data_IF_190718775921
#
_entry.id   IF_190718775921
#
_cell.length_a   1.000
_cell.length_b   1.000
_cell.length_c   1.000
_cell.angle_alpha   90.00
_cell.angle_beta   90.00
_cell.angle_gamma   90.00
#
_symmetry.space_group_name_H-M   'P 1'
#
loop_
_entity.id
_entity.type
_entity.pdbx_description
1 polymer ?
#
# COMPACT_ATOMS: atom_id res chain seq x y z
N UNK A 1 6.23 22.19 -24.78
CA UNK A 1 6.16 23.65 -23.87
C UNK A 1 7.05 23.41 -23.80
N UNK A 2 7.72 24.80 -22.83
CA UNK A 2 8.71 25.26 -22.87
C UNK A 2 8.86 25.99 -20.74
N UNK A 3 9.14 25.49 -19.91
CA UNK A 3 8.32 25.84 -18.49
C UNK A 3 9.43 27.55 -18.22
N UNK A 4 8.44 28.83 -18.32
CA UNK A 4 8.93 29.98 -18.00
C UNK A 4 9.84 30.28 -17.04
N UNK A 5 11.35 30.61 -17.57
CA UNK A 5 12.77 30.65 -16.44
C UNK A 5 11.97 31.73 -15.16
N UNK A 6 12.82 31.07 -13.92
CA UNK A 6 12.31 31.31 -12.85
C UNK A 6 10.71 30.81 -12.01
N UNK A 7 10.05 29.92 -13.05
CA UNK A 7 8.88 29.33 -12.63
C UNK A 7 9.47 27.99 -11.31
N UNK A 8 10.57 27.60 -11.52
CA UNK A 8 11.19 26.65 -10.09
C UNK A 8 11.31 27.39 -8.83
N UNK A 9 11.49 29.10 -8.81
CA UNK A 9 11.94 29.98 -7.59
C UNK A 9 11.58 29.51 -6.35
N UNK A 10 10.38 29.51 -6.62
CA UNK A 10 9.02 29.19 -5.49
C UNK A 10 9.50 27.86 -4.42
N UNK A 11 9.47 26.54 -5.56
CA UNK A 11 10.08 25.61 -4.89
C UNK A 11 10.95 25.66 -4.49
N UNK A 12 12.63 25.78 -4.68
CA UNK A 12 13.99 25.94 -4.20
C UNK A 12 13.48 27.32 -2.85
N UNK A 13 12.81 28.18 -2.68
CA UNK A 13 12.26 28.90 -1.26
C UNK A 13 12.11 27.84 -0.59
N UNK A 14 11.01 27.47 -0.96
CA UNK A 14 10.13 26.56 -0.06
C UNK A 14 10.93 25.35 0.18
N UNK A 15 11.27 24.53 -0.27
CA UNK A 15 12.56 23.63 -0.15
C UNK A 15 13.64 24.49 0.91
N UNK A 16 14.09 25.23 0.84
CA UNK A 16 15.10 25.70 1.77
C UNK A 16 14.39 26.37 2.93
N UNK A 17 13.18 26.75 2.97
CA UNK A 17 12.37 27.34 4.51
C UNK A 17 11.52 25.92 4.94
N UNK A 18 12.31 24.92 4.79
CA UNK A 18 12.13 23.90 5.14
C UNK A 18 10.04 23.21 4.86
N UNK A 19 10.02 24.00 3.97
CA UNK A 19 8.07 24.18 3.68
C UNK A 19 7.66 22.78 3.08
N UNK A 20 8.84 22.69 2.15
CA UNK A 20 8.21 20.90 1.43
C UNK A 20 8.37 20.30 2.65
N UNK A 21 6.82 19.33 2.46
CA UNK A 21 7.02 18.23 3.71
C UNK A 21 7.31 17.34 3.12
N UNK A 22 7.81 16.64 4.05
CA UNK A 22 7.91 15.48 4.40
C UNK A 22 6.83 14.30 3.70
N UNK A 23 6.94 13.51 3.29
CA UNK A 23 6.03 12.52 3.08
C UNK A 23 5.28 12.14 4.17
N UNK A 24 3.85 11.43 4.03
CA UNK A 24 3.27 10.91 5.28
C UNK A 24 3.18 9.86 5.92
N UNK A 25 3.72 9.91 7.47
CA UNK A 25 3.92 8.65 8.17
C UNK A 25 2.79 8.19 8.36
N UNK A 26 2.79 6.68 8.71
CA UNK A 26 1.79 6.11 9.92
C UNK A 26 1.77 6.29 11.67
N UNK A 27 3.03 6.94 11.79
CA UNK A 27 3.50 6.98 13.34
C UNK A 27 3.65 5.64 13.83
N UNK A 28 4.23 4.74 13.14
CA UNK A 28 5.34 3.98 13.15
C UNK A 28 6.98 3.84 12.87
N UNK A 29 7.93 3.21 13.26
CA UNK A 29 9.14 3.25 13.38
C UNK A 29 9.34 3.16 11.87
N UNK A 30 8.67 1.99 11.20
CA UNK A 30 8.77 2.09 9.23
C UNK A 30 8.64 3.46 8.85
N UNK A 31 8.44 4.08 9.32
CA UNK A 31 8.31 5.76 9.00
C UNK A 31 9.16 6.31 8.44
N UNK A 32 10.69 5.70 9.20
CA UNK A 32 11.93 6.52 9.06
C UNK A 32 12.45 5.58 6.96
N UNK A 33 11.34 4.62 7.02
CA UNK A 33 11.88 3.88 5.45
C UNK A 33 11.63 4.11 4.79
N UNK A 34 9.47 4.07 4.66
CA UNK A 34 8.67 4.12 3.84
C UNK A 34 7.60 5.26 4.40
N UNK A 35 6.96 6.05 3.40
CA UNK A 35 6.01 7.52 3.66
C UNK A 35 5.44 7.17 2.20
N UNK A 36 3.87 7.64 2.57
CA UNK A 36 3.17 8.28 1.65
C UNK A 36 3.90 9.69 0.92
N UNK A 37 3.98 9.87 -0.27
CA UNK A 37 3.87 11.16 -1.17
C UNK A 37 3.47 11.20 -2.12
N UNK A 38 2.91 12.28 -2.57
CA UNK A 38 1.79 12.39 -3.51
C UNK A 38 2.20 12.87 -4.90
N UNK A 39 1.97 12.62 -5.85
CA UNK A 39 2.03 12.46 -7.38
C UNK A 39 3.48 11.79 -8.04
N UNK A 40 3.43 9.98 -6.99
CA UNK A 40 4.37 9.39 -6.98
C UNK A 40 3.40 7.58 -7.51
N UNK A 41 4.49 7.01 -8.45
CA UNK A 41 4.29 5.54 -8.78
C UNK A 41 5.15 4.79 -8.11
N UNK A 42 4.43 3.88 -7.50
CA UNK A 42 5.08 3.23 -6.54
C UNK A 42 4.99 1.37 -6.90
N UNK A 43 6.08 0.84 -6.32
CA UNK A 43 6.14 -0.80 -6.84
C UNK A 43 5.73 -1.48 -6.04
N UNK A 44 5.20 -2.74 -5.19
CA UNK A 44 4.93 -3.35 -4.81
C UNK A 44 5.32 -4.67 -5.84
N UNK A 45 6.12 -5.56 -4.85
CA UNK A 45 6.55 -6.71 -5.17
C UNK A 45 6.43 -7.79 -4.25
N UNK A 46 6.02 -9.17 -4.56
CA UNK A 46 6.32 -10.50 -3.28
C UNK A 46 5.91 -11.09 -4.27
N UNK A 47 5.42 -12.62 -4.10
CA UNK A 47 5.28 -14.07 -4.31
C UNK A 47 3.68 -13.99 -4.11
N UNK A 48 3.62 -15.20 -4.40
CA UNK A 48 2.14 -15.02 -3.84
C UNK A 48 1.91 -15.67 -3.01
N UNK A 49 0.39 -15.47 -2.26
CA UNK A 49 0.20 -15.57 -0.99
C UNK A 49 0.89 -14.99 0.39
N UNK A 50 2.29 -13.87 -0.21
CA UNK A 50 2.42 -13.83 0.64
C UNK A 50 1.62 -12.13 1.63
N UNK A 51 0.32 -12.29 1.25
CA UNK A 51 -0.19 -10.90 2.01
C UNK A 51 -0.21 -9.75 1.29
N UNK A 52 0.66 -9.78 0.30
CA UNK A 52 0.92 -8.24 -0.53
C UNK A 52 -0.29 -7.13 0.11
N UNK A 53 -1.75 -7.60 -0.51
CA UNK A 53 -3.17 -7.05 -0.58
C UNK A 53 -3.22 -6.56 1.00
N UNK A 54 -3.48 -7.72 1.30
CA UNK A 54 -4.00 -7.49 2.78
C UNK A 54 -2.78 -6.41 3.59
N UNK A 55 -1.25 -6.29 3.47
CA UNK A 55 -0.13 -5.07 4.09
C UNK A 55 -0.81 -3.88 3.61
N UNK A 56 -1.05 -3.96 2.30
CA UNK A 56 -1.42 -2.99 1.68
C UNK A 56 -2.55 -2.03 1.75
N UNK A 57 -3.78 -2.86 2.42
CA UNK A 57 -5.11 -2.07 2.87
C UNK A 57 -4.92 -2.22 4.28
N UNK A 58 -4.18 -2.55 4.86
CA UNK A 58 -3.34 -2.31 6.20
C UNK A 58 -2.65 -0.60 6.03
N UNK A 59 -1.85 -0.66 5.18
CA UNK A 59 -0.89 0.70 5.23
C UNK A 59 -1.80 1.57 5.12
N UNK A 60 -2.68 1.39 3.85
CA UNK A 60 -3.81 2.76 3.39
C UNK A 60 -4.86 3.22 4.44
N UNK A 61 -5.10 2.37 4.83
CA UNK A 61 -6.35 2.54 6.48
C UNK A 61 -5.82 3.25 7.58
N UNK A 62 -4.18 2.80 7.70
CA UNK A 62 -3.37 3.96 8.62
C UNK A 62 -2.92 5.14 8.64
N UNK A 63 -2.99 5.33 7.29
CA UNK A 63 -2.80 6.87 6.12
C UNK A 63 -4.41 7.51 6.17
N UNK A 64 -5.22 6.85 6.10
CA UNK A 64 -6.67 7.70 6.38
C UNK A 64 -7.02 7.55 7.48
N UNK A 65 -6.65 6.71 8.73
CA UNK A 65 -6.67 6.74 9.98
C UNK A 65 -5.53 8.35 10.87
N UNK A 66 -5.19 7.78 10.16
CA UNK A 66 -4.16 9.51 10.42
C UNK A 66 -4.15 10.57 9.63
N UNK A 67 -4.29 10.65 8.66
CA UNK A 67 -4.31 12.06 7.52
C UNK A 67 -5.36 11.73 6.69
N UNK A 68 -6.59 11.13 6.82
CA UNK A 68 -7.70 11.21 6.25
C UNK A 68 -7.67 11.24 4.90
N UNK A 69 -6.43 10.26 4.04
CA UNK A 69 -5.96 9.95 2.88
C UNK A 69 -7.41 8.91 2.08
N UNK A 70 -7.50 9.81 0.98
CA UNK A 70 -8.80 8.41 0.45
C UNK A 70 -8.31 8.03 -1.02
N UNK A 71 -8.78 6.72 -0.84
CA UNK A 71 -8.34 5.84 -1.88
C UNK A 71 -9.42 5.40 -2.80
N UNK A 72 -9.15 5.11 -3.94
CA UNK A 72 -9.22 4.24 -4.88
C UNK A 72 -8.54 2.90 -5.38
N UNK A 73 -9.19 2.03 -5.21
CA UNK A 73 -8.87 0.66 -5.17
C UNK A 73 -9.58 -0.60 -6.61
N UNK A 74 -8.63 -0.73 -7.38
CA UNK A 74 -9.14 -1.89 -8.17
C UNK A 74 -8.61 -2.80 -7.78
N UNK A 75 -8.75 -3.95 -7.31
CA UNK A 75 -8.67 -5.32 -6.94
C UNK A 75 -8.73 -6.38 -8.28
N UNK A 76 -8.07 -7.00 -9.12
CA UNK A 76 -8.46 -7.89 -10.27
C UNK A 76 -8.85 -9.48 -9.63
N UNK A 77 -8.23 -9.97 -8.23
CA UNK A 77 -8.21 -10.93 -7.84
C UNK A 77 -9.11 -11.12 -6.55
N UNK A 78 -9.47 -9.82 -5.55
CA UNK A 78 -9.84 -10.04 -4.96
C UNK A 78 -11.63 -9.12 -4.54
N UNK A 79 -12.60 -9.72 -4.21
CA UNK A 79 -13.90 -9.12 -3.85
C UNK A 79 -14.04 -8.05 -3.03
N UNK A 80 -14.73 -7.12 -3.27
CA UNK A 80 -14.45 -5.74 -2.59
C UNK A 80 -14.85 -6.14 -1.07
N UNK A 81 -15.94 -6.57 -1.15
CA UNK A 81 -16.62 -6.93 0.59
C UNK A 81 -15.70 -7.98 1.40
N UNK A 82 -14.95 -8.96 0.61
CA UNK A 82 -13.64 -9.30 1.72
C UNK A 82 -12.68 -8.52 1.87
N UNK A 83 -12.17 -7.53 1.65
CA UNK A 83 -11.39 -6.37 1.76
C UNK A 83 -12.08 -5.96 2.51
N UNK A 84 -13.17 -4.75 2.63
CA UNK A 84 -13.60 -3.99 3.42
C UNK A 84 -14.36 -4.99 4.59
N UNK A 85 -14.37 -6.55 4.50
CA UNK A 85 -14.78 -7.10 6.37
C UNK A 85 -13.03 -7.16 6.69
N UNK A 86 -12.21 -7.34 5.96
CA UNK A 86 -10.64 -7.12 6.62
C UNK A 86 -10.47 -5.67 6.91
N UNK A 87 -10.51 -5.04 6.39
CA UNK A 87 -10.67 -3.38 7.02
C UNK A 87 -11.41 -3.20 8.19
N UNK A 88 -12.60 -3.88 8.32
CA UNK A 88 -13.30 -3.61 9.65
C UNK A 88 -12.84 -4.06 10.80
N UNK A 89 -12.20 -5.41 10.22
CA UNK A 89 -11.36 -6.49 11.65
C UNK A 89 -10.03 -5.60 12.22
N UNK A 90 -9.40 -5.00 10.93
CA UNK A 90 -8.23 -4.30 11.44
C UNK A 90 -8.75 -2.81 11.88
N UNK A 91 -9.52 -2.13 11.44
CA UNK A 91 -9.99 -0.85 12.52
C UNK A 91 -10.74 -0.80 13.55
N UNK A 92 -11.26 -2.29 13.59
CA UNK A 92 -12.36 -2.55 15.01
C UNK A 92 -11.09 -2.90 15.94
N UNK A 93 -9.94 -3.61 15.80
CA UNK A 93 -8.86 -4.55 16.60
C UNK A 93 -10.24 -5.77 16.66
N UNK A 94 -11.15 -6.20 16.80
CA UNK A 94 -11.78 -7.35 17.12
C UNK A 94 -12.15 -8.33 15.52
N UNK A 95 -12.42 -9.38 15.92
CA UNK A 95 -12.60 -10.32 14.76
C UNK A 95 -14.16 -10.05 14.20
N UNK A 96 -14.59 -10.44 12.42
CA UNK A 96 -15.60 -9.68 12.53
C UNK A 96 -16.89 -10.76 12.65
N UNK A 97 -16.51 -11.80 13.28
CA UNK A 97 -17.80 -12.59 13.76
C UNK A 97 -18.13 -12.18 15.09
N UNK A 98 -17.06 -11.41 16.09
CA UNK A 98 -17.23 -10.68 17.14
C UNK A 98 -17.90 -9.96 17.25
N UNK A 99 -18.30 -9.01 16.23
CA UNK A 99 -18.72 -7.56 15.84
C UNK A 99 -20.20 -7.67 16.37
N UNK A 100 -20.96 -6.67 16.50
CA UNK A 100 -22.79 -6.62 16.62
C UNK A 100 -22.93 -5.83 15.05
N UNK A 101 -23.98 -5.94 14.63
CA UNK A 101 -24.30 -5.28 13.38
C UNK A 101 -24.29 -3.82 13.22
N UNK A 102 -24.69 -3.48 14.96
CA UNK A 102 -24.55 -2.39 14.79
C UNK A 102 -22.94 -1.44 14.48
N UNK A 103 -21.80 -2.07 14.96
CA UNK A 103 -20.41 -2.05 15.29
C UNK A 103 -19.52 -2.12 13.58
N UNK A 104 -20.42 -3.26 13.00
CA UNK A 104 -20.27 -3.18 11.05
C UNK A 104 -20.39 -2.08 10.53
N UNK A 105 -21.70 -1.63 10.87
CA UNK A 105 -22.34 -0.65 9.89
C UNK A 105 -21.15 0.47 10.22
N UNK A 106 -21.14 0.83 11.50
CA UNK A 106 -20.45 2.27 12.07
C UNK A 106 -18.85 2.40 11.31
N UNK A 107 -18.48 0.75 11.27
CA UNK A 107 -17.10 1.13 10.67
C UNK A 107 -16.95 0.86 9.47
N UNK A 108 -18.05 0.16 8.50
CA UNK A 108 -18.43 0.30 7.13
C UNK A 108 -18.62 1.82 6.59
N UNK A 109 -19.22 2.70 7.35
CA UNK A 109 -19.38 4.28 7.16
C UNK A 109 -17.84 4.84 7.55
N UNK A 110 -17.04 4.28 8.09
CA UNK A 110 -15.22 4.95 7.69
C UNK A 110 -14.60 4.44 6.85
N UNK A 111 -14.63 2.89 6.66
CA UNK A 111 -14.05 2.76 5.21
C UNK A 111 -15.13 3.69 3.95
N UNK A 112 -16.41 3.52 3.79
CA UNK A 112 -16.85 4.17 2.35
C UNK A 112 -16.32 5.30 2.65
N UNK A 113 -16.00 6.52 3.74
CA UNK A 113 -15.88 7.51 3.43
C UNK A 113 -13.70 8.09 3.09
N UNK A 114 -13.10 6.70 2.94
CA UNK A 114 -12.02 6.19 2.57
C UNK A 114 -11.30 5.88 1.36
N UNK A 115 -12.74 5.14 0.95
CA UNK A 115 -12.51 3.92 -0.21
C UNK A 115 -13.18 3.77 -0.71
N UNK A 116 -12.76 3.89 -2.33
CA UNK A 116 -13.54 3.38 -3.14
C UNK A 116 -13.16 2.46 -3.70
N UNK A 117 -14.37 1.41 -3.90
CA UNK A 117 -13.52 0.08 -5.01
C UNK A 117 -14.49 0.37 -6.38
N UNK A 118 -12.90 0.52 -7.68
CA UNK A 118 -14.21 0.12 -9.23
C UNK A 118 -14.35 -1.82 -8.94
N UNK A 119 -15.67 -1.46 -9.78
CA UNK A 119 -15.71 -2.87 -10.39
C UNK A 119 -14.90 -3.68 -10.86
N UNK A 120 -14.92 -4.68 -10.17
CA UNK A 120 -14.15 -6.27 -10.42
C UNK A 120 -15.04 -6.86 -11.54
N UNK A 121 -15.61 -7.04 -12.16
CA UNK A 121 -16.57 -8.05 -12.93
C UNK A 121 -16.24 -7.37 -14.58
N UNK A 122 -15.32 -6.37 -14.69
CA UNK A 122 -15.27 -5.36 -15.70
C UNK A 122 -13.95 -5.73 -16.19
N UNK A 123 -13.32 -6.58 -17.56
CA UNK A 123 -12.30 -6.31 -17.48
C UNK A 123 -11.61 -4.83 -18.30
N UNK A 124 -10.78 -3.95 -17.57
CA UNK A 124 -10.15 -2.74 -18.18
C UNK A 124 -9.09 -2.74 -18.74
N UNK A 125 -9.33 -2.05 -19.54
CA UNK A 125 -7.40 -1.39 -20.19
C UNK A 125 -7.22 -0.45 -19.16
N UNK A 126 -5.46 -0.33 -19.44
CA UNK A 126 -5.51 0.60 -18.24
C UNK A 126 -5.79 2.03 -19.07
N UNK A 127 -6.20 2.24 -19.93
CA UNK A 127 -6.27 3.71 -20.18
C UNK A 127 -7.36 4.10 -19.39
N UNK A 128 -8.73 3.42 -19.37
CA UNK A 128 -9.84 3.42 -18.73
C UNK A 128 -9.76 3.20 -17.33
N UNK A 129 -8.57 2.66 -16.88
CA UNK A 129 -9.04 2.00 -15.13
C UNK A 129 -7.92 3.71 -14.27
N UNK A 130 -7.78 4.35 -15.44
CA UNK A 130 -6.96 5.86 -15.20
C UNK A 130 -7.61 6.99 -15.41
N UNK A 131 -8.76 6.98 -16.10
CA UNK A 131 -9.43 7.17 -16.68
C UNK A 131 -11.02 7.54 -15.49
N UNK A 132 -11.16 6.56 -14.28
CA UNK A 132 -12.00 6.46 -13.74
C UNK A 132 -11.04 6.60 -12.52
N UNK A 133 -9.79 6.70 -11.83
CA UNK A 133 -9.00 6.94 -10.90
C UNK A 133 -9.36 8.30 -10.84
N UNK A 134 -8.95 9.36 -12.26
CA UNK A 134 -9.28 10.58 -11.94
C UNK A 134 -10.16 11.73 -12.31
N UNK A 135 -10.98 11.05 -11.83
CA UNK A 135 -12.83 10.91 -12.25
C UNK A 135 -12.88 11.24 -10.43
N UNK A 136 -12.28 10.71 -9.29
CA UNK A 136 -12.47 10.18 -8.09
C UNK A 136 -11.74 11.47 -7.20
N UNK A 137 -12.13 11.44 -5.90
CA UNK A 137 -11.84 12.65 -5.18
C UNK A 137 -10.47 11.44 -4.23
N UNK A 138 -10.17 10.78 -4.71
CA UNK A 138 -9.05 9.82 -3.90
C UNK A 138 -7.62 10.80 -4.36
N UNK A 139 -6.75 10.48 -3.33
CA UNK A 139 -5.54 10.94 -3.70
C UNK A 139 -4.44 9.57 -3.69
N UNK A 140 -4.79 8.40 -3.43
CA UNK A 140 -4.25 7.53 -3.60
C UNK A 140 -4.89 6.39 -4.44
N UNK A 141 -4.27 5.93 -5.24
CA UNK A 141 -4.66 4.84 -6.15
C UNK A 141 -3.95 3.77 -6.43
N UNK A 142 -5.01 2.15 -5.58
CA UNK A 142 -4.32 0.69 -6.37
C UNK A 142 -4.01 0.04 -7.21
N UNK A 143 -3.68 -0.84 -8.23
CA UNK A 143 -3.93 -1.80 -8.91
C UNK A 143 -3.37 -2.66 -8.71
N UNK A 144 -4.35 -4.50 -8.02
CA UNK A 144 -4.19 -5.25 -7.51
C UNK A 144 -4.47 -6.42 -8.14
N UNK A 145 -3.32 -7.04 -9.29
CA UNK A 145 -2.39 -6.98 -9.82
C UNK A 145 -2.17 -6.37 -11.35
N UNK A 146 -1.29 -5.82 -11.37
CA UNK A 146 -1.23 -4.94 -12.78
C UNK A 146 -1.97 -5.88 -14.02
N UNK A 147 -1.16 -7.32 -13.90
CA UNK A 147 -1.50 -8.46 -14.88
C UNK A 147 -2.62 -8.59 -15.17
N UNK A 148 -3.90 -8.34 -13.85
CA UNK A 148 -5.39 -8.63 -14.57
C UNK A 148 -5.99 -7.87 -15.25
N UNK A 149 -5.44 -6.82 -15.90
CA UNK A 149 -5.13 -5.64 -17.06
C UNK A 149 -5.44 -5.93 -18.70
N UNK A 150 -6.60 -5.86 -19.38
CA UNK A 150 -6.72 -6.14 -20.31
C UNK A 150 -5.65 -5.44 -21.32
N UNK A 151 -4.67 -5.93 -21.67
CA UNK A 151 -3.35 -5.61 -22.10
C UNK A 151 -1.77 -6.38 -22.70
N UNK A 152 -1.26 -5.94 -23.05
CA UNK A 152 -0.28 -6.93 -23.50
C UNK A 152 1.05 -7.23 -22.61
N UNK A 153 1.49 -7.85 -21.89
CA UNK A 153 2.61 -8.12 -21.23
C UNK A 153 3.86 -7.93 -21.63
N UNK A 154 3.97 -7.70 -23.13
CA UNK A 154 5.32 -7.79 -23.52
C UNK A 154 6.27 -6.24 -23.08
N UNK A 155 7.48 -6.13 -23.09
CA UNK A 155 8.06 -5.04 -22.64
C UNK A 155 7.83 -3.72 -22.90
N UNK A 156 7.37 -3.27 -24.80
CA UNK A 156 6.86 -1.80 -24.79
C UNK A 156 5.79 -1.64 -24.20
N UNK A 157 4.95 -2.66 -24.01
CA UNK A 157 3.51 -2.60 -23.78
C UNK A 157 4.02 -2.11 -21.68
N UNK A 158 4.29 -3.05 -21.05
CA UNK A 158 5.03 -2.14 -20.01
C UNK A 158 5.31 -0.82 -19.81
N UNK A 159 6.32 -0.44 -20.80
CA UNK A 159 6.68 0.51 -20.75
C UNK A 159 5.55 1.81 -20.84
N UNK A 160 5.26 1.31 -21.66
CA UNK A 160 3.43 2.61 -21.92
C UNK A 160 3.10 2.81 -21.19
N UNK A 161 2.47 1.25 -20.77
CA UNK A 161 1.69 1.43 -19.45
C UNK A 161 2.25 2.43 -18.27
N UNK A 162 3.53 2.11 -17.67
CA UNK A 162 4.23 3.04 -16.91
C UNK A 162 4.54 4.61 -17.01
N UNK A 163 5.09 4.50 -18.43
CA UNK A 163 4.85 6.05 -19.09
C UNK A 163 3.60 6.96 -18.34
N UNK A 164 2.36 5.97 -19.07
CA UNK A 164 1.24 6.83 -18.75
C UNK A 164 0.85 6.90 -17.40
N UNK A 165 1.09 5.92 -16.65
CA UNK A 165 0.52 6.27 -15.54
C UNK A 165 1.71 7.41 -14.35
N UNK A 166 2.58 7.57 -15.22
CA UNK A 166 3.64 8.40 -14.46
C UNK A 166 2.86 9.69 -14.57
N UNK A 167 2.41 10.16 -16.48
CA UNK A 167 1.99 11.11 -16.52
C UNK A 167 0.71 11.56 -15.79
N UNK A 168 -0.09 10.00 -15.78
CA UNK A 168 -1.50 10.32 -14.74
C UNK A 168 -1.04 11.18 -13.38
N UNK A 169 0.37 10.47 -12.65
CA UNK A 169 0.64 10.77 -11.38
C UNK A 169 0.83 12.28 -11.36
N UNK A 170 1.71 12.76 -12.49
CA UNK A 170 2.28 13.96 -12.21
C UNK A 170 0.65 15.00 -12.90
N UNK A 171 0.32 15.28 -13.44
CA UNK A 171 -1.08 15.59 -14.18
C UNK A 171 -1.76 15.81 -12.98
N UNK A 172 -2.19 15.04 -12.23
CA UNK A 172 -3.68 14.87 -11.21
C UNK A 172 -3.08 14.85 -9.77
N UNK A 173 -2.04 14.84 -9.63
CA UNK A 173 -1.50 14.45 -8.36
C UNK A 173 -1.73 13.98 -6.95
N UNK A 174 -2.24 12.76 -7.93
CA UNK A 174 -2.67 11.36 -7.28
C UNK A 174 -1.11 10.18 -7.10
N UNK A 175 -1.26 9.26 -6.24
CA UNK A 175 -0.09 8.40 -6.58
C UNK A 175 -0.88 7.11 -6.82
N UNK A 176 -0.16 6.71 -7.52
CA UNK A 176 -0.38 5.02 -8.00
C UNK A 176 0.41 3.98 -7.25
N UNK A 177 -0.28 2.96 -6.71
CA UNK A 177 0.73 2.05 -6.12
C UNK A 177 0.32 0.71 -7.12
N UNK A 178 1.41 -0.08 -7.16
CA UNK A 178 0.90 -1.50 -8.37
C UNK A 178 1.55 -2.62 -7.66
N UNK A 179 0.74 -3.29 -7.67
CA UNK A 179 1.17 -4.71 -7.08
C UNK A 179 1.05 -6.16 -7.92
N UNK A 180 3.02 -6.24 -7.82
CA UNK A 180 3.59 -6.59 -8.57
C UNK A 180 3.62 -7.94 -8.44
N UNK A 181 3.61 -9.32 -9.52
CA UNK A 181 4.45 -10.59 -8.91
C UNK A 181 5.86 -10.82 -9.75
N UNK A 182 6.89 -11.58 -9.03
CA UNK A 182 8.38 -11.80 -9.35
C UNK A 182 7.83 -13.00 -10.57
N UNK A 183 9.02 -12.94 -11.19
CA UNK A 183 9.25 -14.04 -12.43
C UNK A 183 10.10 -15.15 -12.25
N UNK A 184 9.37 -16.38 -12.71
CA UNK A 184 9.52 -17.85 -12.68
C UNK A 184 10.92 -18.14 -11.79
N UNK A 185 11.82 -17.01 -12.13
CA UNK A 185 13.59 -17.12 -11.77
C UNK A 185 14.05 -17.36 -10.44
N UNK A 186 12.27 -16.23 -9.41
CA UNK A 186 12.83 -15.49 -7.96
C UNK A 186 12.34 -17.08 -7.26
N UNK A 187 11.70 -18.12 -8.02
CA UNK A 187 11.00 -19.15 -7.55
C UNK A 187 11.83 -19.92 -7.52
N UNK A 188 13.23 -20.35 -8.10
CA UNK A 188 13.88 -21.63 -8.52
C UNK A 188 14.68 -21.88 -6.93
N UNK A 189 15.09 -23.05 -6.72
CA UNK A 189 15.97 -23.28 -5.57
C UNK A 189 17.08 -22.76 -5.52
N UNK A 190 17.88 -21.79 -6.68
CA UNK A 190 19.13 -21.07 -6.57
C UNK A 190 18.73 -19.76 -5.62
N UNK A 191 17.69 -19.58 -5.35
CA UNK A 191 16.72 -18.69 -3.95
C UNK A 191 16.44 -18.69 -3.52
N UNK A 192 17.10 -20.15 -2.92
CA UNK A 192 16.72 -20.36 -0.84
C UNK A 192 17.89 -19.89 -0.19
N UNK A 193 17.46 -19.01 1.07
CA UNK A 193 18.12 -19.03 1.69
C UNK A 193 19.36 -19.97 2.29
N UNK A 194 20.34 -20.21 2.30
CA UNK A 194 21.42 -20.86 2.55
C UNK A 194 21.87 -21.48 4.04
N UNK A 195 22.45 -22.83 3.78
CA UNK A 195 22.55 -23.64 5.00
C UNK A 195 22.99 -23.14 6.38
N UNK A 196 23.44 -22.05 6.45
CA UNK A 196 23.58 -21.26 7.49
C UNK A 196 23.19 -20.14 7.66
N UNK A 197 21.80 -19.92 7.16
CA UNK A 197 21.43 -18.98 7.41
C UNK A 197 20.01 -19.35 8.30
N UNK A 198 19.76 -18.29 9.62
CA UNK A 198 18.57 -18.83 10.32
C UNK A 198 17.03 -18.87 9.67
N UNK A 199 16.99 -18.89 8.06
CA UNK A 199 16.31 -18.98 7.71
C UNK A 199 16.43 -20.34 6.36
N UNK A 200 17.72 -21.19 6.16
CA UNK A 200 17.81 -21.62 5.80
C UNK A 200 16.75 -22.50 5.18
N UNK A 201 16.72 -23.05 4.08
CA UNK A 201 15.86 -24.01 2.68
C UNK A 201 14.93 -22.76 2.41
N UNK A 202 14.34 -22.23 3.23
CA UNK A 202 13.41 -21.11 2.49
C UNK A 202 13.53 -20.04 1.88
N UNK A 203 12.56 -19.72 0.87
CA UNK A 203 12.50 -18.70 -0.27
C UNK A 203 12.59 -17.76 0.72
N UNK A 204 13.69 -16.60 -0.60
CA UNK A 204 14.31 -15.23 -0.24
C UNK A 204 13.40 -14.17 -0.93
N UNK A 205 13.26 -13.10 0.25
CA UNK A 205 12.34 -12.24 -0.75
C UNK A 205 12.74 -12.14 -2.33
N UNK A 206 12.16 -11.84 -3.12
CA UNK A 206 12.62 -11.31 -4.18
C UNK A 206 13.11 -10.04 -4.62
N UNK A 207 14.58 -10.38 -5.46
CA UNK A 207 15.12 -8.87 -5.94
C UNK A 207 14.48 -7.89 -6.67
N UNK A 208 14.30 -6.79 -6.25
CA UNK A 208 14.07 -5.57 -7.47
C UNK A 208 13.94 -6.27 -9.14
N UNK A 209 14.56 -6.62 -9.93
CA UNK A 209 14.72 -7.51 -10.83
C UNK A 209 14.02 -8.35 -11.03
N UNK A 210 13.92 -9.01 -9.97
CA UNK A 210 12.99 -10.47 -10.15
C UNK A 210 11.51 -9.94 -11.08
N UNK A 211 11.28 -8.96 -11.07
CA UNK A 211 9.70 -8.42 -11.36
C UNK A 211 9.34 -8.58 -12.86
N UNK A 212 8.27 -9.52 -13.02
CA UNK A 212 7.25 -9.78 -13.77
C UNK A 212 6.83 -8.27 -14.71
N UNK A 213 7.77 -8.88 -15.93
CA UNK A 213 7.54 -7.46 -16.93
C UNK A 213 8.37 -6.79 -16.68
N UNK A 214 9.72 -6.52 -16.08
CA UNK A 214 11.28 -6.98 -16.08
C UNK A 214 11.54 -5.29 -15.80
N UNK A 215 12.87 -4.84 -16.20
CA UNK A 215 13.61 -3.91 -15.54
C UNK A 215 12.70 -2.08 -15.67
N UNK A 216 11.57 -2.65 -16.70
CA UNK A 216 11.01 -1.34 -17.04
C UNK A 216 10.14 -0.45 -15.77
N UNK A 217 9.68 -1.40 -15.05
CA UNK A 217 9.14 -1.23 -13.55
C UNK A 217 9.94 -0.24 -12.32
N UNK A 218 11.28 -0.77 -12.60
CA UNK A 218 12.24 -0.20 -11.75
C UNK A 218 12.72 1.26 -11.75
N UNK A 219 13.19 1.00 -13.56
CA UNK A 219 13.14 2.20 -14.24
C UNK A 219 12.60 3.59 -13.76
N UNK A 220 11.07 3.39 -13.64
CA UNK A 220 9.83 4.31 -14.17
C UNK A 220 9.67 4.66 -12.73
N UNK A 221 9.22 3.42 -11.27
CA UNK A 221 8.42 3.60 -10.38
C UNK A 221 9.51 4.50 -9.74
N UNK A 222 9.00 5.75 -8.69
CA UNK A 222 9.67 6.25 -7.66
C UNK A 222 9.87 5.57 -6.74
N UNK A 223 9.09 4.82 -5.84
CA UNK A 223 9.82 3.82 -5.18
C UNK A 223 8.94 2.54 -5.05
N UNK A 224 9.84 1.64 -4.60
CA UNK A 224 9.59 0.23 -4.89
C UNK A 224 9.94 -0.53 -3.42
N UNK A 225 8.98 -1.36 -2.93
CA UNK A 225 9.40 -2.29 -2.17
C UNK A 225 8.65 -3.51 -1.66
N UNK A 226 9.21 -4.76 -0.99
CA UNK A 226 9.45 -5.75 -1.41
C UNK A 226 8.52 -6.58 -0.07
N UNK A 227 7.12 -7.11 -0.48
CA UNK A 227 6.43 -7.46 0.77
C UNK A 227 6.95 -9.62 0.62
N UNK A 228 7.18 -9.99 1.89
CA UNK A 228 7.55 -11.11 2.11
C UNK A 228 7.25 -12.03 3.38
N UNK A 229 6.96 -13.14 3.28
CA UNK A 229 6.84 -14.03 4.59
C UNK A 229 7.35 -15.64 4.54
N UNK A 230 7.70 -16.01 5.60
CA UNK A 230 8.27 -17.32 5.20
C UNK A 230 7.13 -18.25 6.12
N UNK A 231 6.03 -17.90 5.11
CA UNK A 231 5.25 -18.90 5.55
C UNK A 231 4.92 -20.62 6.25
N UNK A 232 6.17 -20.87 5.36
CA UNK A 232 6.45 -22.81 6.39
C UNK A 232 7.22 -22.47 7.24
N UNK A 233 7.93 -21.16 7.67
CA UNK A 233 9.16 -21.25 8.61
C UNK A 233 8.17 -21.08 10.26
N UNK A 234 8.67 -22.09 11.34
CA UNK A 234 7.56 -22.26 12.21
C UNK A 234 7.54 -21.14 13.13
N UNK A 235 8.37 -20.57 13.15
CA UNK A 235 8.48 -18.69 13.88
C UNK A 235 7.98 -17.68 13.04
N UNK A 236 8.86 -17.48 11.70
CA UNK A 236 8.95 -16.36 11.23
C UNK A 236 7.76 -16.57 9.95
N UNK A 237 6.60 -16.91 10.05
CA UNK A 237 5.00 -17.19 9.51
C UNK A 237 3.95 -16.19 10.05
N UNK A 238 5.02 -15.59 11.33
CA UNK A 238 3.69 -14.69 12.24
C UNK A 238 4.33 -13.49 12.02
N UNK A 239 5.66 -12.89 10.98
CA UNK A 239 5.99 -11.69 10.26
C UNK A 239 5.94 -11.74 9.01
N UNK A 240 5.37 -10.64 8.85
CA UNK A 240 5.54 -9.82 7.08
C UNK A 240 7.31 -9.44 7.46
N UNK A 241 7.78 -9.44 6.56
CA UNK A 241 9.05 -8.77 5.91
C UNK A 241 8.59 -7.73 4.71
N UNK A 242 9.25 -6.16 5.10
CA UNK A 242 9.12 -5.16 4.28
C UNK A 242 10.74 -4.78 4.11
N UNK A 243 10.94 -5.16 2.93
CA UNK A 243 12.29 -4.56 2.27
C UNK A 243 11.88 -3.44 1.52
N UNK A 244 12.53 -2.03 1.39
CA UNK A 244 12.76 -0.81 0.58
C UNK A 244 13.89 -1.16 -0.24
N UNK A 245 13.63 -1.06 -1.95
CA UNK A 245 14.63 -1.50 -2.34
C UNK A 245 14.55 -0.02 -3.43
N UNK A 246 13.74 0.24 -3.56
CA UNK A 246 14.37 2.09 -4.02
C UNK A 246 13.17 3.36 -3.37
N UNK A 247 14.15 4.50 -3.14
CA UNK A 247 13.39 5.75 -3.20
C UNK A 247 14.11 6.35 -3.44
N UNK A 248 13.40 7.46 -4.68
CA UNK A 248 13.46 8.13 -5.19
C UNK A 248 14.28 9.45 -4.73
N UNK A 249 13.15 10.09 -3.62
CA UNK A 249 14.02 11.12 -3.10
C UNK A 249 14.05 10.44 -1.56
N UNK A 250 15.05 10.57 -0.72
CA UNK A 250 15.24 10.36 0.36
C UNK A 250 15.34 11.65 1.08
N UNK A 251 15.21 12.87 0.75
CA UNK A 251 15.10 14.72 1.57
C UNK A 251 13.72 14.62 1.89
N UNK A 252 12.58 13.90 1.43
CA UNK A 252 11.16 14.46 1.31
C UNK A 252 10.68 13.18 1.78
N UNK A 253 11.56 11.74 2.32
CA UNK A 253 10.95 10.88 3.19
C UNK A 253 11.23 9.23 2.78
N UNK A 254 11.80 8.46 3.22
CA UNK A 254 12.38 7.40 3.23
C UNK A 254 13.68 7.14 3.19
N UNK A 255 13.93 5.63 3.61
CA UNK A 255 15.59 5.44 2.88
C UNK A 255 15.62 3.40 2.51
N UNK A 256 16.75 3.55 1.70
CA UNK A 256 16.46 1.75 1.71
C UNK A 256 16.67 1.24 3.10
N UNK A 257 16.14 -0.47 3.00
CA UNK A 257 16.77 -1.18 4.11
C UNK A 257 17.98 -1.94 3.76
N UNK A 258 18.78 -2.21 5.04
CA UNK A 258 19.87 -3.59 4.50
C UNK A 258 19.24 -4.37 3.56
N UNK A 259 19.91 -5.56 2.52
CA UNK A 259 19.91 -6.26 2.30
C UNK A 259 19.26 -7.67 2.94
N UNK A 260 19.82 -7.53 4.29
CA UNK A 260 19.46 -8.99 5.60
C UNK A 260 19.08 -8.58 6.57
N UNK A 261 18.64 -7.25 6.58
CA UNK A 261 17.73 -6.42 7.49
C UNK A 261 16.54 -5.81 7.09
N UNK A 262 15.24 -6.63 6.76
CA UNK A 262 13.78 -5.61 6.57
C UNK A 262 13.50 -5.74 7.65
N UNK A 263 12.57 -4.72 7.41
CA UNK A 263 11.56 -3.96 8.80
C UNK A 263 10.78 -5.58 8.81
N UNK A 264 10.32 -5.34 10.24
CA UNK A 264 9.76 -6.63 10.68
C UNK A 264 8.17 -6.29 11.12
N UNK A 265 7.05 -6.80 10.59
CA UNK A 265 5.97 -6.92 11.05
C UNK A 265 5.24 -7.60 11.85
N UNK A 266 4.83 -7.63 13.03
CA UNK A 266 4.47 -8.53 13.74
C UNK A 266 2.95 -8.36 13.16
N UNK A 267 2.68 -9.91 12.73
CA UNK A 267 0.82 -10.28 12.13
C UNK A 267 0.24 -10.38 13.17
N UNK A 268 -0.78 -9.89 13.09
CA UNK A 268 -2.06 -9.87 13.91
C UNK A 268 -3.11 -10.72 13.72
N UNK A 269 -3.08 -12.26 13.17
CA UNK A 269 -3.88 -12.52 12.76
C UNK A 269 -4.77 -12.70 12.02
N UNK A 270 -5.24 -11.16 11.39
CA UNK A 270 -6.15 -10.49 10.62
C UNK A 270 -6.85 -9.54 11.40
N UNK A 271 -6.20 -9.13 12.34
CA UNK A 271 -5.98 -7.36 13.59
C UNK A 271 -5.48 -6.18 12.47
N UNK A 272 -4.49 -6.71 11.58
CA UNK A 272 -3.70 -5.88 11.25
C UNK A 272 -2.21 -6.42 11.42
N UNK A 273 -1.36 -5.27 11.56
CA UNK A 273 0.11 -5.49 11.85
C UNK A 273 0.52 -4.12 12.97
N UNK A 274 1.75 -4.73 13.73
CA UNK A 274 2.42 -3.43 14.41
C UNK A 274 3.87 -3.84 13.89
N UNK A 275 4.09 -2.91 14.13
CA UNK A 275 5.80 -2.36 13.85
C UNK A 275 6.76 -2.30 15.23
N UNK A 276 7.34 -3.18 15.39
CA UNK A 276 8.40 -2.73 17.02
C UNK A 276 7.71 -2.67 17.85
N UNK A 277 6.24 -3.13 18.18
CA UNK A 277 5.43 -2.93 19.24
C UNK A 277 4.38 -1.92 19.02
N UNK A 278 4.74 -1.09 17.91
CA UNK A 278 3.59 0.03 18.19
C UNK A 278 2.57 -0.70 16.95
N UNK A 279 0.96 -0.10 17.13
CA UNK A 279 0.20 -0.10 16.23
C UNK A 279 -0.49 1.15 15.44
N UNK A 280 -0.49 1.26 14.70
CA UNK A 280 -0.94 2.78 14.25
C UNK A 280 -1.96 3.17 14.50
N UNK A 281 -3.20 2.04 14.56
CA UNK A 281 -4.73 2.30 14.42
C UNK A 281 -5.17 2.35 15.89
N UNK A 282 -3.93 2.16 17.14
CA UNK A 282 -4.66 2.26 18.30
C UNK A 282 -5.32 3.68 18.92
N UNK A 283 -4.65 4.43 18.57
CA UNK A 283 -4.65 6.08 18.92
C UNK A 283 -6.31 6.28 18.21
N UNK A 284 -6.51 6.29 16.78
CA UNK A 284 -7.48 5.94 16.33
C UNK A 284 -8.88 5.26 17.17
N UNK A 285 -8.56 4.22 17.39
CA UNK A 285 -9.71 2.99 18.13
C UNK A 285 -9.92 4.10 19.39
N UNK A 286 -9.07 4.52 20.38
CA UNK A 286 -9.05 4.89 21.82
C UNK A 286 -10.05 6.30 21.28
N UNK A 287 -9.72 6.84 20.04
CA UNK A 287 -10.46 8.18 20.31
C UNK A 287 -11.72 8.01 19.80
N UNK A 288 -12.12 7.38 19.21
CA UNK A 288 -13.40 6.63 18.78
C UNK A 288 -14.22 5.91 19.42
N UNK A 289 -13.99 5.16 20.00
CA UNK A 289 -14.07 4.65 21.87
C UNK A 289 -15.05 5.46 22.77
N UNK A 290 -13.97 6.60 23.24
CA UNK A 290 -14.62 7.78 23.96
C UNK A 290 -15.21 8.02 23.47
N UNK A 291 -15.60 8.44 21.88
CA UNK A 291 -16.68 9.33 21.58
C UNK A 291 -18.23 8.81 21.54
N UNK A 292 -17.77 7.16 21.85
CA UNK A 292 -19.71 6.70 22.64
C UNK A 292 -19.90 6.83 23.68
N UNK A 293 -19.16 6.68 24.71
CA UNK A 293 -19.23 7.22 25.93
C UNK A 293 -20.24 8.68 26.15
N UNK A 294 -19.74 9.37 25.18
CA UNK A 294 -20.16 10.80 25.27
C UNK A 294 -21.36 10.95 24.78
N UNK A 295 -22.12 10.06 24.25
CA UNK A 295 -23.21 10.80 23.02
C UNK A 295 -24.17 9.63 23.82
N UNK A 296 -25.45 10.16 24.69
CA UNK A 296 -26.56 9.10 25.16
C UNK A 296 -27.23 8.78 24.21
N UNK A 297 -27.62 7.87 23.57
CA UNK A 297 -28.83 7.33 23.05
C UNK A 297 -30.01 8.60 22.69
N UNK A 298 -29.93 9.23 21.75
CA UNK A 298 -31.01 9.94 20.84
C UNK A 298 -31.28 10.10 20.04
N UNK A 299 -31.58 8.59 19.29
CA UNK A 299 -31.72 8.07 17.92
C UNK A 299 -32.67 7.68 17.98
N UNK A 300 -33.27 6.71 18.86
CA UNK A 300 -34.79 5.64 18.67
C UNK A 300 -35.02 5.61 19.86
N UNK A 301 -36.67 6.99 20.25
CA UNK A 301 -37.20 6.97 20.58
C UNK A 301 -37.71 8.28 19.40
N UNK A 302 -38.91 7.86 18.70
CA UNK A 302 -39.86 8.52 18.14
C UNK A 302 -40.82 7.63 17.24
N UNK A 303 -41.89 6.73 17.77
CA UNK A 303 -43.12 5.98 17.23
C UNK A 303 -42.61 4.60 16.88
#
# INVERSE_FOLDING_TARGET
MILTKGHQIQYLLDYKDGKIKQGLGIGAPMDQYLRFKPKQLNIILGHDNVGKTFFMNWYFLCLSAVHDIKWIIWSGENQSGQIIRDMIQMLSGKKFLDLEQREIMRYSTYIDSWFTFVDNSILYKPEQLLEIFEQSDAQGCLIDPFTGLDRGMGYEENYRFLNMTRQFCNRTGKTVYINTHPNSESGRSGNLYPDKHHWAGHLKAPLKDHIEGGKSFLNRCDDMFVIHRLIKHETMRFYTLLSVEKIKDTDTGGKHTLIDDPILFDYNRGLGFTNENVDPLHVWRMNHEKTQILKPNKLFDEN
#
